data_IF_643466914306
#
_entry.id   IF_643466914306
#
_cell.length_a   1.000
_cell.length_b   1.000
_cell.length_c   1.000
_cell.angle_alpha   90.00
_cell.angle_beta   90.00
_cell.angle_gamma   90.00
#
_symmetry.space_group_name_H-M   'P 1'
#
loop_
_entity.id
_entity.type
_entity.pdbx_description
1 polymer ?
#
# COMPACT_ATOMS: atom_id res chain seq x y z
N UNK A 1 7.90 -3.90 8.41
CA UNK A 1 7.17 -4.20 7.49
C UNK A 1 7.83 -4.16 6.61
N UNK A 2 8.44 -4.99 4.83
CA UNK A 2 9.06 -4.79 4.04
C UNK A 2 8.18 -4.86 2.92
N UNK A 3 8.18 -4.29 1.81
CA UNK A 3 7.67 -4.24 0.08
C UNK A 3 8.11 -5.87 -0.47
N UNK A 4 7.84 -6.73 -0.50
CA UNK A 4 8.94 -7.91 -1.06
C UNK A 4 8.80 -7.47 -2.79
N UNK A 5 7.52 -7.16 -3.44
CA UNK A 5 7.37 -7.15 -4.55
C UNK A 5 6.23 -6.31 -5.05
N UNK A 6 6.02 -5.84 -6.01
CA UNK A 6 4.98 -5.02 -6.63
C UNK A 6 4.80 -5.10 -7.93
N UNK A 7 3.51 -5.37 -8.48
CA UNK A 7 2.90 -5.69 -10.11
C UNK A 7 2.07 -4.76 -10.58
N UNK A 8 1.57 -4.28 -11.44
CA UNK A 8 0.68 -3.88 -11.91
C UNK A 8 -0.43 -4.54 -12.05
N UNK A 9 -2.13 -4.31 -12.07
CA UNK A 9 -3.08 -5.45 -11.73
C UNK A 9 -4.00 -4.83 -12.83
N UNK A 10 -4.61 -3.82 -12.60
CA UNK A 10 -4.97 -3.22 -13.77
C UNK A 10 -5.56 -1.36 -13.88
N UNK A 11 -5.58 -0.55 -14.46
CA UNK A 11 -5.29 1.13 -15.02
C UNK A 11 -5.67 1.56 -13.56
N UNK A 12 -4.65 2.19 -13.28
CA UNK A 12 -4.09 2.44 -11.87
C UNK A 12 -4.06 2.09 -10.56
N UNK A 13 -4.05 0.43 -10.53
CA UNK A 13 -3.93 -0.25 -9.83
C UNK A 13 -2.54 -0.78 -9.81
N UNK A 14 -1.63 -1.04 -8.70
CA UNK A 14 -1.11 -1.94 -8.22
C UNK A 14 -1.19 -2.94 -7.21
N UNK A 15 -0.36 -3.99 -7.50
CA UNK A 15 -1.00 -4.88 -6.32
C UNK A 15 0.92 -5.24 -5.32
N UNK A 16 0.78 -4.88 -4.07
CA UNK A 16 1.74 -4.84 -3.46
C UNK A 16 2.20 -6.37 -2.86
N UNK A 17 2.94 -6.96 -2.51
CA UNK A 17 3.07 -7.73 -1.74
C UNK A 17 4.33 -7.71 -0.72
N UNK A 18 3.69 -7.98 0.87
CA UNK A 18 4.79 -8.14 1.92
C UNK A 18 5.47 -9.03 3.03
N UNK A 19 5.98 -8.88 3.59
CA UNK A 19 6.87 -9.94 4.36
C UNK A 19 5.94 -10.31 5.63
N UNK A 20 5.40 -9.59 5.94
CA UNK A 20 4.46 -9.85 6.88
C UNK A 20 3.32 -10.31 6.94
N UNK A 21 2.74 -10.66 5.79
CA UNK A 21 1.62 -11.03 4.94
C UNK A 21 1.51 -11.84 3.59
N UNK A 22 2.28 -13.06 3.65
CA UNK A 22 3.30 -14.07 2.79
C UNK A 22 1.72 -13.86 1.58
N UNK A 23 0.71 -14.48 2.23
CA UNK A 23 -0.44 -15.29 1.77
C UNK A 23 -1.36 -14.42 1.04
N UNK A 24 -1.66 -13.09 1.48
CA UNK A 24 -1.76 -12.10 1.45
C UNK A 24 -1.71 -10.83 -0.16
N UNK A 25 -3.02 -10.58 -0.84
CA UNK A 25 -2.83 -9.68 -1.62
C UNK A 25 -3.35 -7.94 -1.64
N UNK A 26 -2.38 -7.25 -1.32
CA UNK A 26 -3.13 -5.41 -1.25
C UNK A 26 -3.13 -5.40 -2.73
N UNK A 27 -3.98 -3.92 -2.82
CA UNK A 27 -4.44 -3.61 -3.88
C UNK A 27 -4.56 -1.69 -3.45
N UNK A 28 -3.31 -1.10 -4.58
CA UNK A 28 -3.33 0.06 -4.58
C UNK A 28 -3.94 0.66 -5.50
N UNK A 29 -4.34 2.04 -5.26
CA UNK A 29 -5.28 2.91 -6.14
C UNK A 29 -4.58 3.92 -6.14
N UNK A 30 -4.26 4.26 -7.67
CA UNK A 30 -3.46 5.93 -7.79
C UNK A 30 -4.71 6.58 -7.55
N UNK A 31 -4.49 8.13 -6.45
CA UNK A 31 -4.87 9.17 -5.95
C UNK A 31 -4.33 10.27 -6.49
N UNK A 32 -4.43 11.15 -7.63
CA UNK A 32 -3.65 11.86 -8.34
C UNK A 32 -1.98 11.28 -8.18
N UNK A 33 -1.08 11.80 -7.27
CA UNK A 33 -0.02 11.50 -7.66
C UNK A 33 1.12 10.82 -6.71
N UNK A 34 -0.05 9.90 -5.77
CA UNK A 34 0.46 8.75 -4.74
C UNK A 34 -0.40 7.60 -4.90
N UNK A 35 -0.80 6.78 -4.34
CA UNK A 35 -1.35 5.44 -4.15
C UNK A 35 -1.79 5.43 -2.90
N UNK A 36 -3.29 4.87 -2.92
CA UNK A 36 -3.56 4.89 -1.67
C UNK A 36 -4.32 3.32 -1.55
N UNK A 37 -3.52 2.14 -0.24
CA UNK A 37 -4.70 0.99 -0.24
C UNK A 37 -6.07 1.09 -0.30
N UNK A 38 -7.01 0.37 -1.76
CA UNK A 38 -8.30 0.35 -1.81
C UNK A 38 -9.20 -0.58 -1.04
N UNK A 39 -8.02 -2.20 -1.40
CA UNK A 39 -8.75 -3.42 -1.24
C UNK A 39 -7.31 -4.04 -1.09
N UNK A 40 -7.83 -5.13 -0.72
CA UNK A 40 -6.95 -6.66 -0.16
C UNK A 40 -7.85 -7.87 -0.01
N UNK A 41 -7.11 -8.60 -0.38
CA UNK A 41 -7.93 -10.24 -0.33
C UNK A 41 -6.49 -10.88 0.76
N UNK A 42 -7.14 -10.69 1.92
CA UNK A 42 -6.51 -11.22 3.15
C UNK A 42 -6.97 -12.66 3.46
N UNK A 43 -5.46 -13.58 4.02
CA UNK A 43 -5.73 -14.67 4.11
C UNK A 43 -5.41 -14.98 5.34
N UNK A 44 -6.77 -15.89 5.81
CA UNK A 44 -6.86 -16.25 7.68
C UNK A 44 -5.34 -16.93 7.97
N UNK A 45 -4.09 -17.36 7.03
CA UNK A 45 -3.10 -17.65 8.00
C UNK A 45 -2.14 -16.43 8.44
N UNK A 46 -2.29 -15.40 7.78
CA UNK A 46 -1.57 -13.86 7.51
C UNK A 46 -2.32 -13.45 9.17
N UNK A 47 -1.43 -12.50 9.91
CA UNK A 47 -2.06 -11.90 10.79
C UNK A 47 -3.07 -10.74 10.67
N UNK A 48 -3.84 -10.22 12.08
CA UNK A 48 -4.48 -9.27 10.93
C UNK A 48 -4.20 -7.72 10.77
N UNK A 49 -4.88 -7.03 9.87
CA UNK A 49 -4.10 -5.72 9.43
C UNK A 49 -4.56 -4.60 10.29
N UNK A 50 -3.51 -4.47 11.02
CA UNK A 50 -3.89 -3.05 11.46
C UNK A 50 -4.09 -1.99 11.12
N UNK A 51 -4.87 -0.45 12.30
CA UNK A 51 -4.50 0.60 10.74
C UNK A 51 -2.77 1.45 10.78
N UNK A 52 -1.68 0.60 11.91
CA UNK A 52 -0.44 0.69 11.52
C UNK A 52 -0.03 0.33 10.15
N UNK A 53 -0.29 -1.30 10.17
CA UNK A 53 0.28 -1.47 8.99
C UNK A 53 0.05 -1.22 7.68
N UNK A 54 -1.99 -0.96 8.02
CA UNK A 54 -1.89 0.22 6.64
C UNK A 54 -1.47 1.70 6.24
N UNK A 55 -0.90 2.26 7.23
CA UNK A 55 -0.19 3.17 7.29
C UNK A 55 1.37 3.25 6.35
N UNK A 56 2.21 1.77 7.07
CA UNK A 56 3.37 1.75 6.73
C UNK A 56 3.46 1.10 5.81
N UNK A 57 2.23 -0.17 4.86
CA UNK A 57 2.74 -0.86 3.83
C UNK A 57 2.55 0.32 2.60
N UNK A 58 1.41 1.92 2.72
CA UNK A 58 1.01 2.87 1.60
C UNK A 58 1.94 4.08 1.81
N UNK A 59 3.44 4.19 3.18
CA UNK A 59 4.46 4.72 2.78
C UNK A 59 5.39 3.79 2.26
N UNK A 60 5.78 2.54 2.19
CA UNK A 60 6.41 1.71 1.68
C UNK A 60 6.46 1.48 0.26
N UNK A 61 5.28 1.81 -0.58
CA UNK A 61 4.76 1.55 -1.91
C UNK A 61 5.22 2.77 -2.55
N UNK A 62 4.81 4.13 -1.77
CA UNK A 62 4.39 5.40 -2.48
C UNK A 62 6.31 5.39 -2.17
N UNK A 63 7.41 5.29 -1.43
CA UNK A 63 8.53 5.57 -1.67
C UNK A 63 9.23 4.42 -2.73
N UNK A 64 8.84 3.51 -2.75
CA UNK A 64 9.65 2.82 -4.22
C UNK A 64 9.18 3.50 -5.36
N UNK A 65 8.32 4.28 -5.41
CA UNK A 65 7.53 4.46 -6.49
C UNK A 65 8.04 5.88 -6.61
N UNK A 66 8.89 6.66 -6.09
CA UNK A 66 9.03 7.75 -5.96
C UNK A 66 7.91 8.91 -5.72
N UNK A 67 7.09 8.42 -5.08
CA UNK A 67 5.66 8.98 -4.93
C UNK A 67 5.43 9.59 -2.93
N UNK A 68 6.08 9.29 -2.35
CA UNK A 68 6.82 9.09 -0.68
C UNK A 68 6.04 10.67 -0.45
N UNK A 69 6.80 12.04 -1.33
CA UNK A 69 6.62 13.75 -1.20
C UNK A 69 4.82 13.51 -0.91
N UNK A 70 4.28 13.32 -2.52
CA UNK A 70 2.93 13.58 -2.38
C UNK A 70 1.83 12.71 -1.11
N UNK A 71 2.33 11.68 -0.98
CA UNK A 71 1.69 10.64 0.06
C UNK A 71 1.55 11.48 1.08
N UNK A 72 2.80 12.04 1.54
CA UNK A 72 2.80 12.55 2.99
C UNK A 72 2.09 14.35 3.01
N UNK A 73 1.83 14.72 2.02
CA UNK A 73 1.72 16.19 2.30
C UNK A 73 0.01 15.33 1.76
N UNK A 74 -0.69 14.61 1.60
CA UNK A 74 -2.47 14.67 2.03
C UNK A 74 -2.88 14.75 3.04
N UNK A 75 -1.72 14.63 4.10
CA UNK A 75 -2.47 14.86 5.58
C UNK A 75 -2.27 16.45 6.11
N UNK A 76 -1.58 16.96 4.63
CA UNK A 76 -1.32 18.20 5.30
C UNK A 76 -2.32 18.99 4.99
N UNK A 77 -3.08 18.49 4.23
CA UNK A 77 -4.56 19.04 3.42
C UNK A 77 -5.17 19.02 4.59
N UNK A 78 -5.56 17.82 5.25
CA UNK A 78 -6.48 17.00 5.74
C UNK A 78 -6.73 17.77 7.82
N UNK A 79 -5.77 18.60 8.03
CA UNK A 79 -5.36 19.19 9.19
C UNK A 79 -6.07 20.68 9.39
#
# INVERSE_FOLDING_TARGET
MNLVRWSYARRNTIRGYFDKFPNSTFYFRRIRNYFSLQSLDWHEEDPEVSPSDREEMQLLLNRTLGREKAYKNRRAINK
#
